data_IF_513924001408
#
_entry.id   IF_513924001408
#
_cell.length_a   1.000
_cell.length_b   1.000
_cell.length_c   1.000
_cell.angle_alpha   90.00
_cell.angle_beta   90.00
_cell.angle_gamma   90.00
#
_symmetry.space_group_name_H-M   'P 1'
#
loop_
_entity.id
_entity.type
_entity.pdbx_description
1 polymer ?
#
# COMPACT_ATOMS: atom_id res chain seq x y z
N UNK A 1 23.92 -33.56 -22.55
CA UNK A 1 24.53 -32.74 -21.74
C UNK A 1 25.23 -33.96 -20.27
N UNK A 2 25.91 -33.99 -19.79
CA UNK A 2 26.48 -35.10 -18.45
C UNK A 2 26.34 -33.74 -17.73
N UNK A 3 25.30 -33.93 -16.74
CA UNK A 3 25.40 -33.17 -15.23
C UNK A 3 26.79 -33.62 -14.58
N UNK A 4 27.69 -32.66 -14.98
CA UNK A 4 29.09 -33.10 -13.92
C UNK A 4 28.81 -32.65 -12.66
N UNK A 5 28.68 -33.32 -11.33
CA UNK A 5 28.57 -32.38 -9.99
C UNK A 5 29.94 -31.18 -9.67
N UNK A 6 29.29 -30.12 -9.43
CA UNK A 6 30.04 -28.96 -8.91
C UNK A 6 31.76 -29.31 -8.74
N UNK A 7 32.09 -30.48 -7.73
CA UNK A 7 33.15 -30.76 -7.21
C UNK A 7 33.96 -31.45 -8.75
N UNK A 8 33.45 -31.83 -9.47
CA UNK A 8 33.79 -32.62 -10.69
C UNK A 8 34.15 -31.40 -11.57
N UNK A 9 33.27 -30.39 -11.68
CA UNK A 9 33.92 -28.79 -12.72
C UNK A 9 35.15 -28.14 -12.01
N UNK A 10 34.63 -28.06 -10.69
CA UNK A 10 36.12 -27.50 -9.97
C UNK A 10 37.21 -27.66 -9.82
N UNK A 11 37.30 -29.40 -9.88
CA UNK A 11 38.60 -30.36 -10.13
C UNK A 11 39.06 -29.84 -11.42
N UNK A 12 38.44 -30.26 -12.58
CA UNK A 12 38.96 -29.92 -14.04
C UNK A 12 38.90 -29.00 -14.44
N UNK A 13 38.26 -27.84 -13.67
CA UNK A 13 38.81 -26.15 -14.22
C UNK A 13 40.03 -25.75 -12.99
N UNK A 14 40.55 -26.28 -12.05
CA UNK A 14 42.06 -25.82 -11.28
C UNK A 14 40.96 -25.38 -10.32
N UNK A 15 40.04 -24.81 -9.88
CA UNK A 15 39.42 -24.11 -9.10
C UNK A 15 38.67 -24.78 -8.05
N UNK A 16 38.87 -24.07 -6.49
CA UNK A 16 37.75 -24.38 -5.29
C UNK A 16 36.37 -24.10 -6.11
N UNK A 17 35.78 -25.10 -4.90
CA UNK A 17 34.30 -25.34 -5.43
C UNK A 17 33.41 -23.68 -5.31
N UNK A 18 33.86 -23.19 -3.82
CA UNK A 18 33.22 -21.85 -3.76
C UNK A 18 33.85 -20.77 -5.02
N UNK A 19 34.39 -20.32 -5.41
CA UNK A 19 35.33 -19.91 -6.67
C UNK A 19 34.55 -20.54 -7.71
N UNK A 20 34.03 -21.43 -8.28
CA UNK A 20 33.09 -22.02 -9.24
C UNK A 20 32.00 -21.50 -9.15
N UNK A 21 31.44 -21.81 -8.00
CA UNK A 21 29.93 -21.18 -7.70
C UNK A 21 29.73 -19.58 -7.87
N UNK A 22 30.71 -18.85 -7.70
CA UNK A 22 30.67 -17.63 -7.56
C UNK A 22 31.19 -17.03 -9.20
N UNK A 23 31.73 -17.43 -9.79
CA UNK A 23 31.88 -17.37 -11.48
C UNK A 23 30.67 -17.73 -11.96
N UNK A 24 30.02 -18.91 -11.66
CA UNK A 24 28.98 -18.82 -12.35
C UNK A 24 27.58 -18.58 -12.53
N UNK A 25 27.70 -17.98 -10.72
CA UNK A 25 26.86 -17.13 -10.52
C UNK A 25 26.51 -15.29 -10.84
N UNK A 26 27.74 -15.47 -11.40
CA UNK A 26 28.07 -14.07 -11.93
C UNK A 26 27.75 -13.91 -13.77
N UNK A 27 28.30 -15.11 -14.37
CA UNK A 27 28.05 -15.64 -15.28
C UNK A 27 26.66 -15.80 -16.06
N UNK A 28 25.60 -16.06 -14.71
CA UNK A 28 24.31 -16.47 -15.09
C UNK A 28 24.10 -14.95 -15.35
N UNK A 29 24.48 -13.75 -14.46
CA UNK A 29 23.37 -12.27 -14.49
C UNK A 29 24.92 -11.52 -15.23
N UNK A 30 25.40 -11.34 -15.78
CA UNK A 30 26.52 -10.26 -16.57
C UNK A 30 25.90 -9.25 -15.67
N UNK A 31 26.74 -8.15 -14.74
CA UNK A 31 26.54 -6.96 -14.89
C UNK A 31 25.33 -6.69 -13.93
N UNK A 32 25.24 -7.75 -12.64
CA UNK A 32 24.34 -7.85 -11.73
C UNK A 32 24.60 -6.58 -10.94
N UNK A 33 23.34 -5.45 -10.66
CA UNK A 33 23.44 -4.16 -9.75
C UNK A 33 23.35 -4.25 -8.46
N UNK A 34 24.31 -4.74 -7.46
CA UNK A 34 24.16 -5.21 -6.14
C UNK A 34 23.00 -4.19 -5.55
N UNK A 35 22.76 -2.75 -5.94
CA UNK A 35 21.12 -2.58 -6.03
C UNK A 35 20.08 -2.92 -6.03
N UNK A 36 19.84 -3.80 -6.84
CA UNK A 36 18.78 -4.99 -7.65
C UNK A 36 17.97 -5.36 -6.29
N UNK A 37 18.93 -5.97 -5.61
CA UNK A 37 18.10 -6.53 -4.20
C UNK A 37 17.60 -5.77 -3.02
N UNK A 38 18.12 -4.24 -3.33
CA UNK A 38 17.41 -3.15 -2.25
C UNK A 38 15.93 -3.40 -1.93
N UNK A 39 15.05 -3.41 -0.95
CA UNK A 39 13.63 -3.16 -0.76
C UNK A 39 13.68 -1.42 -1.10
N UNK A 40 12.86 -1.43 -2.74
CA UNK A 40 12.79 -0.06 -3.14
C UNK A 40 12.51 0.78 -1.99
N UNK A 41 13.48 1.87 -2.34
CA UNK A 41 13.30 2.96 -0.91
C UNK A 41 11.69 3.15 -0.84
N UNK A 42 11.47 3.21 0.68
CA UNK A 42 9.99 3.71 1.01
C UNK A 42 10.05 4.92 0.79
N UNK A 43 10.10 5.40 -0.32
CA UNK A 43 9.63 7.14 -0.78
C UNK A 43 8.19 6.83 0.42
N UNK A 44 8.51 8.08 1.24
CA UNK A 44 7.04 8.63 2.08
C UNK A 44 5.75 8.32 0.86
N UNK A 45 5.18 7.27 1.17
CA UNK A 45 3.63 7.18 0.70
C UNK A 45 2.99 8.07 0.22
N UNK A 46 3.19 9.36 -0.40
CA UNK A 46 1.84 10.28 -0.11
C UNK A 46 1.76 10.49 -1.37
N UNK A 47 1.65 9.20 -2.04
CA UNK A 47 0.68 9.85 -3.53
C UNK A 47 0.18 8.06 -3.89
N UNK A 48 -0.76 8.14 -3.07
CA UNK A 48 -1.86 7.21 -3.21
C UNK A 48 -2.82 7.29 -4.38
N UNK A 49 -2.66 6.59 -5.52
CA UNK A 49 -3.66 7.09 -6.92
C UNK A 49 -4.77 5.96 -6.04
N UNK A 50 -5.50 6.58 -6.72
CA UNK A 50 -7.04 6.22 -7.17
C UNK A 50 -6.87 4.46 -7.30
N UNK A 51 -6.08 4.23 -8.20
CA UNK A 51 -6.12 2.65 -8.55
C UNK A 51 -5.49 1.86 -7.23
N UNK A 52 -4.70 2.34 -6.53
CA UNK A 52 -3.89 1.21 -5.48
C UNK A 52 -5.07 1.04 -4.20
N UNK A 53 -5.85 1.94 -4.30
CA UNK A 53 -6.73 1.82 -3.20
C UNK A 53 -7.93 0.67 -3.45
N UNK A 54 -7.89 -0.15 -2.45
CA UNK A 54 -8.95 -1.40 -2.20
C UNK A 54 -9.81 -0.73 -0.87
N UNK A 55 -11.13 -1.56 -1.63
CA UNK A 55 -12.02 -1.77 -0.58
C UNK A 55 -11.62 -2.52 0.42
N UNK A 56 -11.78 -2.13 2.04
CA UNK A 56 -11.29 -2.62 2.96
C UNK A 56 -10.13 -2.08 4.05
N UNK A 57 -9.47 -1.51 3.13
CA UNK A 57 -8.04 -0.67 3.84
C UNK A 57 -8.49 0.48 4.79
N UNK A 58 -7.78 0.44 5.77
CA UNK A 58 -7.45 1.26 6.69
C UNK A 58 -6.76 2.70 6.49
N UNK A 59 -6.65 3.64 6.48
CA UNK A 59 -6.23 4.63 6.05
C UNK A 59 -6.29 5.67 6.91
N UNK A 60 -5.44 6.71 7.20
CA UNK A 60 -5.82 8.09 8.23
C UNK A 60 -5.72 9.41 7.06
N UNK A 61 -6.73 10.17 7.44
CA UNK A 61 -7.17 11.35 6.31
C UNK A 61 -7.79 12.37 7.36
N UNK A 62 -7.72 13.72 7.12
CA UNK A 62 -7.82 14.54 7.63
C UNK A 62 -9.46 15.20 7.06
N UNK A 63 -10.10 15.58 7.83
CA UNK A 63 -11.21 16.11 7.76
C UNK A 63 -11.29 17.54 6.86
N UNK A 64 -11.42 17.56 5.87
CA UNK A 64 -11.50 19.09 4.89
C UNK A 64 -13.02 19.72 4.97
N UNK A 65 -13.80 19.42 5.20
CA UNK A 65 -15.37 19.54 4.97
C UNK A 65 -16.81 18.94 6.01
N UNK A 66 -17.28 19.61 6.59
CA UNK A 66 -18.51 18.98 7.04
C UNK A 66 -20.11 19.49 6.73
N UNK A 67 -20.95 18.27 6.28
CA UNK A 67 -22.23 19.15 5.83
C UNK A 67 -23.08 17.75 6.45
N UNK A 68 -24.29 17.90 6.47
CA UNK A 68 -25.21 17.87 7.04
C UNK A 68 -25.62 16.36 6.52
N UNK A 69 -25.49 15.82 5.60
CA UNK A 69 -25.42 14.62 5.07
C UNK A 69 -24.14 13.42 5.13
N UNK A 70 -23.39 14.25 5.52
CA UNK A 70 -22.20 13.51 5.40
C UNK A 70 -20.70 14.12 5.94
N UNK A 71 -19.13 13.63 5.69
CA UNK A 71 -17.81 14.13 6.16
C UNK A 71 -16.71 14.13 4.88
N UNK A 72 -16.50 14.91 4.46
CA UNK A 72 -15.60 14.92 3.64
C UNK A 72 -14.37 14.89 4.10
N UNK A 73 -13.49 14.04 3.89
CA UNK A 73 -11.73 13.35 4.29
C UNK A 73 -11.48 13.00 3.08
N UNK A 74 -10.01 13.94 3.50
CA UNK A 74 -8.55 14.19 2.34
C UNK A 74 -7.48 12.51 2.82
N UNK A 75 -7.98 11.93 1.99
CA UNK A 75 -7.05 10.42 2.50
C UNK A 75 -5.23 10.79 2.07
N UNK A 76 -4.97 11.67 1.44
CA UNK A 76 -4.17 11.82 0.61
C UNK A 76 -4.05 11.15 -1.03
N UNK A 77 -4.88 11.12 -1.39
CA UNK A 77 -5.40 11.10 -3.08
C UNK A 77 -6.11 12.07 -3.75
N UNK A 78 -5.40 12.56 -4.96
CA UNK A 78 -5.95 13.93 -5.82
C UNK A 78 -7.35 13.82 -5.17
N UNK A 79 -8.50 13.33 -4.89
CA UNK A 79 -10.12 13.16 -4.53
C UNK A 79 -9.97 12.63 -3.15
N UNK A 80 -11.57 13.76 -2.71
CA UNK A 80 -11.78 13.64 -1.61
C UNK A 80 -12.38 12.49 -1.13
N UNK A 81 -12.57 12.01 0.06
CA UNK A 81 -13.57 10.73 0.26
C UNK A 81 -14.76 11.07 0.91
N UNK A 82 -15.70 10.22 0.73
CA UNK A 82 -17.11 10.82 1.29
C UNK A 82 -16.99 9.90 2.57
N UNK A 83 -17.44 10.14 4.13
CA UNK A 83 -18.44 9.40 4.98
C UNK A 83 -19.77 10.08 4.90
N UNK A 84 -20.30 8.82 5.06
CA UNK A 84 -22.26 9.26 4.97
C UNK A 84 -22.39 9.22 6.97
N UNK A 85 -23.16 10.05 7.39
CA UNK A 85 -23.63 10.27 8.18
C UNK A 85 -23.50 8.93 9.36
N UNK A 86 -24.60 7.89 8.42
CA UNK A 86 -24.76 6.61 9.40
C UNK A 86 -23.18 5.74 9.56
N UNK A 87 -22.31 6.15 9.09
CA UNK A 87 -20.48 5.72 9.02
C UNK A 87 -19.90 6.83 9.97
N UNK A 88 -20.24 8.03 10.68
CA UNK A 88 -19.80 8.00 10.84
C UNK A 88 -19.17 8.05 12.36
N UNK A 89 -20.13 7.62 13.35
CA UNK A 89 -20.48 6.64 14.77
C UNK A 89 -21.60 5.49 14.45
N UNK A 90 -21.14 4.91 15.35
CA UNK A 90 -22.20 3.70 15.86
C UNK A 90 -23.14 4.49 16.59
N UNK A 91 -23.18 5.24 16.65
CA UNK A 91 -24.46 6.09 17.56
C UNK A 91 -25.35 6.99 16.65
N UNK A 92 -26.54 7.05 16.73
CA UNK A 92 -27.49 8.23 15.94
C UNK A 92 -26.76 9.40 16.67
N UNK A 93 -26.66 10.14 15.44
CA UNK A 93 -26.16 11.62 15.72
C UNK A 93 -27.06 12.13 14.89
N UNK A 94 -26.89 13.84 15.11
CA UNK A 94 -28.12 14.59 14.27
C UNK A 94 -27.47 15.47 13.41
N UNK A 95 -26.24 16.05 13.82
CA UNK A 95 -25.37 16.73 12.61
C UNK A 95 -23.74 16.01 13.15
N UNK A 96 -22.59 16.03 11.68
CA UNK A 96 -22.02 15.36 11.96
C UNK A 96 -21.10 16.43 12.79
N UNK A 97 -20.85 17.56 12.61
CA UNK A 97 -20.25 18.49 13.06
C UNK A 97 -19.91 18.42 14.69
N UNK A 98 -21.00 17.23 15.67
CA UNK A 98 -20.87 16.93 16.83
C UNK A 98 -19.68 16.37 17.32
N UNK A 99 -18.96 15.14 16.31
CA UNK A 99 -18.37 14.29 16.62
C UNK A 99 -16.65 14.73 15.78
N UNK A 100 -16.97 15.46 14.24
CA UNK A 100 -15.72 15.54 14.03
C UNK A 100 -15.70 17.02 13.41
N UNK A 101 -14.57 17.38 13.91
CA UNK A 101 -14.27 19.09 12.99
C UNK A 101 -13.41 18.92 12.00
N UNK A 102 -13.63 20.09 11.28
CA UNK A 102 -12.67 20.45 9.83
C UNK A 102 -11.26 21.00 10.40
N UNK A 103 -10.29 20.01 9.68
CA UNK A 103 -8.98 19.70 10.38
C UNK A 103 -8.42 18.44 11.16
N UNK A 104 -9.82 18.14 11.82
CA UNK A 104 -9.03 16.72 12.68
C UNK A 104 -9.12 15.53 11.49
N UNK A 105 -7.72 15.13 12.15
CA UNK A 105 -7.25 13.94 11.95
C UNK A 105 -8.45 12.46 11.68
N UNK A 106 -8.67 12.12 11.29
CA UNK A 106 -9.90 10.70 11.62
C UNK A 106 -9.24 9.30 10.86
N UNK A 107 -9.49 7.98 11.64
CA UNK A 107 -9.37 6.81 10.91
C UNK A 107 -10.24 6.56 10.10
N UNK A 108 -9.74 5.78 8.68
CA UNK A 108 -11.26 6.48 7.82
C UNK A 108 -11.05 4.63 7.25
N UNK A 109 -11.86 3.87 6.80
CA UNK A 109 -11.87 2.55 6.05
C UNK A 109 -12.36 2.59 4.58
N UNK A 110 -11.62 2.33 3.34
CA UNK A 110 -12.08 2.26 2.40
C UNK A 110 -13.78 1.08 2.00
N UNK A 111 -14.56 1.93 2.00
CA UNK A 111 -16.16 1.04 1.79
C UNK A 111 -16.01 0.42 0.11
N UNK A 112 -15.61 1.68 -0.73
CA UNK A 112 -15.45 1.67 -2.25
C UNK A 112 -15.08 2.76 -2.96
N UNK A 113 -14.79 1.71 -4.17
CA UNK A 113 -13.93 3.42 -4.78
C UNK A 113 -14.55 3.32 -6.50
N UNK A 114 -15.52 4.17 -6.52
CA UNK A 114 -15.96 4.40 -8.30
C UNK A 114 -14.62 5.30 -9.14
N UNK A 115 -14.13 4.72 -10.04
CA UNK A 115 -12.92 5.19 -10.58
C UNK A 115 -13.81 5.93 -11.61
N UNK A 116 -14.88 5.92 -12.31
CA UNK A 116 -15.56 6.50 -13.66
C UNK A 116 -15.67 8.16 -12.84
N UNK A 117 -16.61 8.26 -11.53
CA UNK A 117 -17.30 9.37 -10.88
C UNK A 117 -15.95 9.86 -10.22
N UNK A 118 -14.78 9.24 -9.79
CA UNK A 118 -14.41 9.99 -9.20
C UNK A 118 -14.36 9.63 -7.85
N UNK A 119 -15.38 8.64 -6.89
CA UNK A 119 -15.47 8.74 -5.69
C UNK A 119 -15.01 7.60 -4.68
N UNK A 120 -15.18 8.29 -3.80
CA UNK A 120 -14.53 7.46 -2.76
C UNK A 120 -15.40 7.30 -1.60
N UNK A 121 -16.12 6.22 -1.28
CA UNK A 121 -17.22 5.78 0.00
C UNK A 121 -16.05 5.36 1.26
N UNK A 122 -16.20 6.50 2.26
CA UNK A 122 -15.54 5.89 3.30
C UNK A 122 -15.78 5.67 4.29
N UNK A 123 -15.89 4.81 5.78
CA UNK A 123 -16.36 4.88 6.58
C UNK A 123 -15.29 5.49 7.97
N UNK A 124 -15.99 6.06 8.89
CA UNK A 124 -15.28 6.35 10.52
C UNK A 124 -15.33 4.92 11.44
N UNK A 125 -16.61 3.92 10.84
CA UNK A 125 -16.74 2.80 11.73
C UNK A 125 -15.70 1.80 11.80
N UNK A 126 -15.10 1.38 12.61
CA UNK A 126 -14.37 0.04 11.91
C UNK A 126 -14.95 -0.67 11.38
N UNK A 127 -14.89 -1.28 10.38
CA UNK A 127 -15.29 -2.75 10.36
C UNK A 127 -14.88 -3.92 11.09
N UNK A 128 -15.76 -4.58 12.20
CA UNK A 128 -15.86 -5.28 13.12
C UNK A 128 -15.90 -6.69 12.23
N UNK A 129 -14.62 -7.13 11.52
CA UNK A 129 -14.83 -8.42 10.97
C UNK A 129 -15.14 -9.51 11.94
N UNK A 130 -16.34 -9.94 12.33
CA UNK A 130 -16.78 -10.75 12.49
C UNK A 130 -16.91 -12.08 11.87
#
# INVERSE_FOLDING_TARGET
MKACGEEAAAEQCGVGVPTLRDVVGELMKPGRDIRDELPKPILRTDVLEMKDLKPGMVLTGTVRNVIDFGVFVDIGVHQDGLVHISQVADKFIRHPSEVVSVGDVVKVVVLDVDEKKKRISLSMRQVKNQ
#
